data_IF_300600958368
#
_entry.id   IF_300600958368
#
_cell.length_a   1.000
_cell.length_b   1.000
_cell.length_c   1.000
_cell.angle_alpha   90.00
_cell.angle_beta   90.00
_cell.angle_gamma   90.00
#
_symmetry.space_group_name_H-M   'P 1'
#
loop_
_entity.id
_entity.type
_entity.pdbx_description
1 polymer ?
#
# COMPACT_ATOMS: atom_id res chain seq x y z
N UNK A 1 12.37 -23.30 2.53
CA UNK A 1 11.03 -23.38 2.54
C UNK A 1 10.88 -23.46 3.70
N UNK A 2 10.41 -25.09 4.50
CA UNK A 2 10.53 -25.49 6.06
C UNK A 2 11.19 -24.61 7.24
N UNK A 3 12.44 -23.57 6.59
CA UNK A 3 13.21 -22.86 7.39
C UNK A 3 12.11 -21.86 7.79
N UNK A 4 11.59 -21.06 6.31
CA UNK A 4 10.92 -19.82 6.52
C UNK A 4 9.06 -20.17 7.23
N UNK A 5 8.69 -21.16 7.02
CA UNK A 5 7.62 -21.64 7.68
C UNK A 5 7.85 -21.59 8.94
N UNK A 6 8.84 -22.25 9.61
CA UNK A 6 8.61 -22.69 10.93
C UNK A 6 9.36 -21.33 11.50
N UNK A 7 9.80 -20.08 10.65
CA UNK A 7 10.70 -18.91 11.45
C UNK A 7 9.19 -18.18 11.70
N UNK A 8 8.68 -18.03 10.46
CA UNK A 8 7.23 -17.32 10.38
C UNK A 8 6.22 -17.94 11.53
N UNK A 9 6.09 -19.12 11.65
CA UNK A 9 4.92 -20.01 12.58
C UNK A 9 5.24 -19.35 13.93
N UNK A 10 6.87 -19.45 14.49
CA UNK A 10 7.26 -19.27 15.53
C UNK A 10 6.87 -17.83 16.10
N UNK A 11 7.40 -16.76 14.92
CA UNK A 11 7.10 -15.58 15.32
C UNK A 11 5.44 -15.02 15.68
N UNK A 12 4.71 -15.95 14.87
CA UNK A 12 3.24 -15.41 14.51
C UNK A 12 3.11 -16.20 16.12
N UNK A 13 3.34 -17.35 16.35
CA UNK A 13 2.44 -17.69 17.82
C UNK A 13 3.53 -16.90 19.25
N UNK A 14 4.33 -16.39 19.03
CA UNK A 14 4.97 -15.47 19.42
C UNK A 14 4.09 -13.86 19.68
N UNK A 15 3.96 -13.14 19.07
CA UNK A 15 3.44 -11.95 18.79
C UNK A 15 1.95 -11.73 17.69
N UNK A 16 1.33 -12.59 17.44
CA UNK A 16 -0.36 -12.48 17.39
C UNK A 16 -1.09 -13.10 18.48
N UNK A 17 -1.84 -11.58 18.51
CA UNK A 17 -2.73 -12.06 20.01
C UNK A 17 -3.91 -12.40 19.59
N UNK A 18 -4.54 -12.60 20.30
CA UNK A 18 -6.30 -13.07 20.08
C UNK A 18 -7.02 -11.43 19.67
N UNK A 19 -6.77 -10.49 20.47
CA UNK A 19 -6.90 -9.04 20.17
C UNK A 19 -6.98 -8.66 18.81
N UNK A 20 -5.70 -8.68 18.52
CA UNK A 20 -5.22 -8.28 17.07
C UNK A 20 -5.99 -8.96 15.97
N UNK A 21 -6.15 -10.42 16.01
CA UNK A 21 -7.32 -10.96 15.66
C UNK A 21 -8.46 -10.62 15.48
N UNK A 22 -9.16 -10.14 16.18
CA UNK A 22 -10.72 -9.56 16.67
C UNK A 22 -10.46 -8.67 16.29
N UNK A 23 -9.48 -8.01 16.26
CA UNK A 23 -9.34 -5.85 15.73
C UNK A 23 -9.64 -6.12 14.05
N UNK A 24 -9.32 -7.17 13.66
CA UNK A 24 -9.44 -7.42 11.83
C UNK A 24 -10.78 -6.96 11.34
N UNK A 25 -11.43 -7.89 11.61
CA UNK A 25 -13.17 -7.34 10.80
C UNK A 25 -13.84 -6.45 11.48
N UNK A 26 -13.19 -5.33 12.50
CA UNK A 26 -13.45 -4.10 13.36
C UNK A 26 -12.97 -2.71 12.81
N UNK A 27 -11.79 -3.29 11.76
CA UNK A 27 -10.81 -1.85 11.42
C UNK A 27 -11.61 -0.99 10.88
N UNK A 28 -12.38 -0.94 10.04
CA UNK A 28 -13.26 -0.06 9.39
C UNK A 28 -14.12 0.63 9.79
N UNK A 29 -14.84 0.23 10.91
CA UNK A 29 -15.93 0.46 11.86
C UNK A 29 -15.67 1.15 12.89
N UNK A 30 -14.39 0.74 13.55
CA UNK A 30 -13.71 1.21 15.66
C UNK A 30 -12.57 1.79 15.26
N UNK A 31 -12.37 2.79 16.10
CA UNK A 31 -11.15 3.25 16.22
C UNK A 31 -10.20 2.52 17.31
N UNK A 32 -10.17 2.08 17.96
CA UNK A 32 -9.68 1.32 18.94
C UNK A 32 -9.00 -0.20 17.93
N UNK A 33 -9.90 -0.51 16.90
CA UNK A 33 -9.30 -1.95 15.98
C UNK A 33 -8.76 -1.01 15.35
N UNK A 34 -8.73 -0.24 14.54
CA UNK A 34 -7.95 0.52 13.36
C UNK A 34 -6.07 0.96 14.54
N UNK A 35 -6.41 1.30 15.20
CA UNK A 35 -4.99 1.52 15.69
C UNK A 35 -4.01 0.57 16.73
N UNK A 36 -4.59 -0.64 16.70
CA UNK A 36 -4.30 -1.79 17.07
C UNK A 36 -3.87 -2.62 16.14
N UNK A 37 -4.55 -2.50 15.03
CA UNK A 37 -4.07 -2.68 13.71
C UNK A 37 -2.87 -2.00 13.37
N UNK A 38 -2.76 -0.88 13.12
CA UNK A 38 -1.84 -0.01 12.88
C UNK A 38 -0.49 -0.49 13.55
N UNK A 39 -0.31 -0.27 14.98
CA UNK A 39 0.61 -0.69 15.82
C UNK A 39 0.58 -2.49 15.65
N UNK A 40 0.17 -3.49 15.13
CA UNK A 40 0.27 -4.52 14.41
C UNK A 40 1.14 -4.40 13.33
N UNK A 41 0.74 -3.56 12.10
CA UNK A 41 1.65 -3.24 11.26
C UNK A 41 2.96 -3.05 11.10
N UNK A 42 3.44 -1.81 12.48
CA UNK A 42 4.60 -1.71 12.99
C UNK A 42 5.42 -3.08 13.49
N UNK A 43 4.93 -3.94 14.23
CA UNK A 43 5.71 -4.99 14.52
C UNK A 43 5.53 -5.94 13.65
N UNK A 44 4.64 -5.72 12.54
CA UNK A 44 5.23 -6.80 11.55
C UNK A 44 6.72 -6.27 10.63
N UNK A 45 6.66 -4.44 10.60
CA UNK A 45 7.62 -4.06 9.60
C UNK A 45 9.02 -4.01 10.46
N UNK A 46 8.99 -4.13 11.57
CA UNK A 46 10.00 -3.92 12.68
C UNK A 46 10.86 -5.34 12.77
N UNK A 47 9.79 -6.75 12.08
CA UNK A 47 10.31 -8.07 11.98
C UNK A 47 10.81 -8.45 10.77
N UNK A 48 10.32 -7.44 9.40
CA UNK A 48 10.68 -7.78 7.97
C UNK A 48 9.83 -8.56 7.34
N UNK A 49 8.53 -8.41 8.20
CA UNK A 49 7.08 -9.53 7.84
C UNK A 49 6.50 -9.06 6.92
N UNK A 50 6.13 -7.34 7.17
CA UNK A 50 5.21 -6.43 6.45
C UNK A 50 5.00 -6.40 5.06
N UNK A 51 6.28 -6.54 4.48
CA UNK A 51 6.44 -6.52 2.71
C UNK A 51 7.37 -7.70 2.49
N UNK A 52 6.80 -8.82 2.96
CA UNK A 52 8.27 -9.78 2.78
C UNK A 52 8.55 -9.89 1.18
N UNK A 53 7.72 -9.80 -0.16
CA UNK A 53 8.31 -9.63 -1.68
C UNK A 53 9.59 -8.95 -1.73
N UNK A 54 9.65 -7.23 -0.96
CA UNK A 54 10.29 -5.98 -1.29
C UNK A 54 11.54 -6.16 -1.41
N UNK A 55 12.53 -5.66 -2.07
CA UNK A 55 13.63 -5.74 -1.83
C UNK A 55 14.41 -5.47 -0.36
N UNK A 56 15.28 -5.81 -0.20
CA UNK A 56 15.99 -6.14 1.25
C UNK A 56 16.19 -4.09 1.34
N UNK A 57 16.96 -3.39 0.55
CA UNK A 57 17.15 -2.30 0.91
C UNK A 57 16.01 -1.22 1.16
N UNK A 58 14.90 -1.71 0.89
CA UNK A 58 13.44 -0.88 1.04
C UNK A 58 12.48 -1.98 2.30
N UNK A 59 13.31 -2.39 2.78
CA UNK A 59 12.80 -2.88 4.36
C UNK A 59 11.89 -4.17 4.40
N UNK A 60 12.15 -4.27 2.67
CA UNK A 60 11.45 -5.93 2.38
C UNK A 60 12.37 -7.70 3.41
N UNK A 61 12.09 -8.79 2.83
CA UNK A 61 12.88 -9.58 3.01
C UNK A 61 13.57 -9.87 1.45
N UNK A 62 13.08 -9.86 0.47
CA UNK A 62 13.45 -10.34 -0.76
C UNK A 62 13.26 -11.83 -0.42
N UNK A 63 11.80 -11.75 -0.44
CA UNK A 63 11.62 -13.41 -0.32
C UNK A 63 10.86 -13.67 -2.06
N UNK A 64 11.11 -14.98 -2.27
CA UNK A 64 11.06 -15.89 -3.63
C UNK A 64 9.34 -16.06 -3.57
N UNK A 65 8.67 -16.25 -5.06
CA UNK A 65 7.90 -16.52 -5.06
C UNK A 65 6.73 -17.71 -4.10
N UNK A 66 7.71 -18.63 -3.85
CA UNK A 66 7.38 -19.85 -3.17
C UNK A 66 7.46 -19.45 -1.86
N UNK A 67 8.63 -18.38 -0.90
CA UNK A 67 8.08 -18.10 -0.39
C UNK A 67 6.95 -17.31 0.57
N UNK A 68 6.79 -16.41 -0.62
CA UNK A 68 5.54 -15.66 -0.26
C UNK A 68 4.31 -16.20 -0.55
N UNK A 69 4.14 -17.60 -1.21
CA UNK A 69 2.83 -18.47 -1.46
C UNK A 69 2.87 -18.80 0.77
N UNK A 70 4.45 -19.49 1.00
CA UNK A 70 4.27 -20.18 2.49
C UNK A 70 3.97 -18.76 3.66
N UNK A 71 4.40 -17.57 3.48
CA UNK A 71 3.73 -16.21 4.04
C UNK A 71 2.24 -16.54 3.81
N UNK A 72 1.68 -16.46 3.05
CA UNK A 72 -0.03 -16.27 2.72
C UNK A 72 -0.23 -17.77 3.21
N UNK A 73 0.16 -19.22 3.29
CA UNK A 73 -1.06 -19.90 3.89
C UNK A 73 -1.00 -19.99 5.46
N UNK A 74 0.43 -19.56 5.72
CA UNK A 74 0.83 -19.54 7.35
C UNK A 74 0.31 -18.58 8.10
N UNK A 75 0.17 -16.98 7.32
CA UNK A 75 -0.75 -15.95 7.85
C UNK A 75 -2.45 -16.27 7.75
N UNK A 76 -2.67 -16.99 7.00
CA UNK A 76 -4.24 -17.36 6.81
C UNK A 76 -4.52 -18.37 8.02
N UNK A 77 -3.36 -19.57 7.73
CA UNK A 77 -3.57 -20.34 9.35
C UNK A 77 -3.76 -19.82 10.26
N UNK A 78 -3.05 -19.08 10.33
CA UNK A 78 -3.21 -18.06 11.89
C UNK A 78 -3.97 -17.02 12.05
N UNK A 79 -5.11 -16.86 11.30
CA UNK A 79 -5.33 -15.86 10.51
C UNK A 79 -5.13 -14.01 11.46
N UNK A 80 -4.30 -14.02 10.89
CA UNK A 80 -3.58 -12.54 10.72
C UNK A 80 -4.30 -12.00 9.95
N UNK A 81 -4.78 -10.87 10.80
CA UNK A 81 -5.84 -9.18 9.88
C UNK A 81 -4.45 -9.23 8.50
N UNK A 82 -5.24 -8.56 7.40
CA UNK A 82 -4.53 -8.31 6.28
C UNK A 82 -4.16 -6.91 6.91
N UNK A 83 -2.57 -6.64 6.33
CA UNK A 83 -2.05 -5.74 6.50
C UNK A 83 -3.10 -3.79 6.31
N UNK A 84 -3.11 -2.92 6.88
CA UNK A 84 -4.01 -2.04 6.47
C UNK A 84 -3.74 -1.38 5.37
N UNK A 85 -2.20 -0.89 4.99
CA UNK A 85 -2.14 -0.71 3.44
C UNK A 85 -1.49 -1.17 2.34
N UNK A 86 -2.07 -2.27 2.75
CA UNK A 86 -2.36 -3.38 1.51
C UNK A 86 -2.37 -2.70 0.21
N UNK A 87 -3.12 -2.38 -0.19
CA UNK A 87 -3.13 -1.18 -2.32
C UNK A 87 -1.54 -0.50 -1.89
N UNK A 88 -1.11 0.33 -0.59
CA UNK A 88 -0.11 0.74 -0.75
C UNK A 88 1.31 -0.03 -0.60
N UNK A 89 1.29 -1.17 -0.17
CA UNK A 89 2.29 -2.25 -0.23
C UNK A 89 2.69 -2.98 -1.38
N UNK A 90 1.29 -3.52 -1.94
CA UNK A 90 1.06 -4.17 -3.61
C UNK A 90 1.06 -3.55 -4.32
N UNK A 91 0.53 -2.00 -4.56
CA UNK A 91 0.27 -1.54 -5.88
C UNK A 91 1.17 -0.14 -5.98
N UNK A 92 1.26 0.81 -5.12
CA UNK A 92 1.51 2.23 -4.99
C UNK A 92 3.13 2.37 -4.97
N UNK A 93 3.62 1.06 -3.75
CA UNK A 93 5.42 1.27 -3.44
C UNK A 93 5.56 0.84 -4.75
N UNK A 94 5.42 -0.38 -5.40
CA UNK A 94 6.40 -0.76 -6.49
C UNK A 94 6.43 0.42 -7.78
N UNK A 95 5.60 1.22 -8.07
CA UNK A 95 5.63 2.46 -8.88
C UNK A 95 6.50 3.23 -8.34
N UNK A 96 6.57 3.71 -7.10
CA UNK A 96 7.47 4.51 -6.34
C UNK A 96 8.92 4.42 -6.27
N UNK A 97 9.03 2.43 -6.01
CA UNK A 97 10.61 1.90 -5.91
C UNK A 97 10.80 2.12 -7.59
N UNK A 98 9.73 2.14 -8.73
CA UNK A 98 10.59 1.86 -10.33
C UNK A 98 10.61 3.85 -10.60
N UNK A 99 9.73 4.57 -10.14
CA UNK A 99 9.58 5.78 -11.22
C UNK A 99 9.89 7.03 -9.90
N UNK A 100 9.62 6.95 -8.59
CA UNK A 100 10.02 7.15 -7.27
C UNK A 100 11.36 8.52 -7.91
N UNK A 101 11.39 9.75 -7.06
CA UNK A 101 13.05 9.89 -6.71
C UNK A 101 13.49 9.24 -5.52
N UNK A 102 15.16 9.21 -5.14
CA UNK A 102 15.10 8.36 -4.40
C UNK A 102 14.95 9.38 -2.52
N UNK A 103 14.72 10.47 -2.88
CA UNK A 103 13.95 11.41 -1.72
C UNK A 103 12.42 10.61 -1.00
N UNK A 104 11.86 10.23 -2.53
CA UNK A 104 10.40 9.57 -2.10
C UNK A 104 10.71 8.48 -1.69
N UNK A 105 11.52 7.62 -2.04
CA UNK A 105 11.78 6.04 -1.63
C UNK A 105 12.54 5.72 -0.34
N UNK A 106 13.47 6.45 -0.01
CA UNK A 106 13.39 6.60 1.19
C UNK A 106 12.20 7.42 2.65
N UNK A 107 11.84 8.38 2.00
CA UNK A 107 10.75 8.38 2.82
C UNK A 107 9.65 8.11 2.90
N UNK A 108 8.95 7.59 1.91
CA UNK A 108 7.59 7.39 1.53
C UNK A 108 7.34 5.31 1.92
N UNK A 109 8.33 4.88 1.71
CA UNK A 109 8.61 3.23 1.44
C UNK A 109 8.66 2.96 3.18
N UNK A 110 9.47 3.29 4.11
CA UNK A 110 9.54 2.78 5.56
C UNK A 110 8.48 3.15 5.98
N UNK A 111 7.48 4.14 6.02
CA UNK A 111 6.79 4.78 6.49
C UNK A 111 5.32 4.25 6.42
N UNK A 112 5.25 3.89 4.94
CA UNK A 112 4.17 3.49 4.42
C UNK A 112 4.22 1.63 4.66
N UNK A 113 5.10 1.00 4.73
CA UNK A 113 5.07 -0.56 5.40
C UNK A 113 4.89 -0.81 7.03
N UNK A 114 5.20 0.40 7.60
CA UNK A 114 5.13 0.44 8.97
C UNK A 114 3.54 0.76 9.53
N UNK A 115 2.94 1.72 8.25
CA UNK A 115 1.88 2.10 8.52
C UNK A 115 1.55 3.34 9.71
N UNK A 116 2.76 4.25 9.46
CA UNK A 116 2.82 5.20 9.87
C UNK A 116 2.23 6.15 9.28
N UNK A 117 2.35 5.65 7.90
CA UNK A 117 1.45 6.74 7.20
C UNK A 117 0.31 6.19 6.10
N UNK A 118 -0.87 6.52 6.38
CA UNK A 118 -1.83 5.51 5.70
C UNK A 118 -2.18 6.45 4.23
N UNK A 119 -2.70 5.06 3.22
CA UNK A 119 -2.36 5.54 1.90
C UNK A 119 -3.76 4.80 1.52
N UNK A 120 -4.50 5.97 0.64
CA UNK A 120 -5.31 5.53 -0.58
C UNK A 120 -4.98 5.61 -2.06
N UNK A 121 -5.89 5.15 -2.58
CA UNK A 121 -5.61 5.25 -4.09
C UNK A 121 -7.09 6.22 -4.76
N UNK A 122 -6.59 6.98 -5.16
CA UNK A 122 -7.64 8.00 -6.35
C UNK A 122 -7.93 7.57 -7.81
N UNK A 123 -8.22 6.03 -7.63
CA UNK A 123 -8.44 6.16 -9.29
C UNK A 123 -9.34 6.32 -9.70
N UNK A 124 -10.63 5.47 -9.54
CA UNK A 124 -12.00 5.38 -9.92
C UNK A 124 -12.89 6.62 -9.61
N UNK A 125 -13.36 7.57 -10.69
CA UNK A 125 -14.07 8.35 -10.65
C UNK A 125 -15.74 8.30 -11.08
N UNK A 126 -16.78 9.01 -10.41
CA UNK A 126 -18.15 8.57 -10.99
C UNK A 126 -18.62 8.23 -12.24
N UNK A 127 -17.68 8.62 -13.47
CA UNK A 127 -17.91 8.55 -14.48
C UNK A 127 -16.69 7.98 -15.98
N UNK A 128 -15.62 7.41 -14.72
CA UNK A 128 -14.84 6.68 -15.03
C UNK A 128 -14.19 5.40 -14.03
N UNK A 129 -14.85 4.37 -14.91
CA UNK A 129 -14.45 3.27 -13.53
C UNK A 129 -13.56 2.11 -13.92
N UNK A 130 -13.97 1.31 -15.71
CA UNK A 130 -13.21 0.17 -16.30
C UNK A 130 -12.36 0.79 -17.24
N UNK A 131 -12.58 1.99 -17.76
CA UNK A 131 -12.27 3.04 -18.82
C UNK A 131 -11.57 4.01 -17.81
N UNK A 132 -10.72 3.83 -17.60
CA UNK A 132 -9.87 4.80 -16.67
C UNK A 132 -9.20 5.91 -17.49
N UNK A 133 -8.92 5.47 -18.42
CA UNK A 133 -8.37 6.47 -19.53
C UNK A 133 -9.35 7.93 -19.61
N UNK A 134 -10.30 7.69 -19.74
CA UNK A 134 -11.36 8.46 -19.44
C UNK A 134 -11.27 9.64 -18.28
N UNK A 135 -10.96 9.33 -17.22
CA UNK A 135 -10.70 10.44 -16.11
C UNK A 135 -10.85 11.96 -16.13
N UNK A 136 -11.08 12.60 -15.41
CA UNK A 136 -11.38 13.93 -15.61
C UNK A 136 -11.17 14.73 -14.80
N UNK A 137 -10.65 14.48 -13.74
CA UNK A 137 -9.95 15.16 -12.22
C UNK A 137 -8.58 15.49 -12.74
N UNK A 138 -8.53 16.65 -13.08
CA UNK A 138 -7.40 17.55 -13.55
C UNK A 138 -6.64 18.23 -12.62
N UNK A 139 -5.02 18.33 -13.12
CA UNK A 139 -3.98 18.88 -12.16
C UNK A 139 -3.32 19.90 -13.23
N UNK A 140 -3.20 21.05 -13.18
CA UNK A 140 -2.94 22.44 -13.55
C UNK A 140 -1.52 22.64 -12.43
N UNK A 141 -0.52 22.51 -13.41
CA UNK A 141 0.67 23.55 -12.85
C UNK A 141 0.34 24.67 -12.40
N UNK A 142 0.59 25.11 -10.95
CA UNK A 142 1.00 26.81 -10.57
C UNK A 142 2.31 26.88 -10.07
N UNK A 143 2.93 27.65 -10.61
CA UNK A 143 4.40 27.37 -10.35
C UNK A 143 5.28 26.25 -9.84
N UNK A 144 5.69 25.67 -8.56
CA UNK A 144 6.11 24.87 -7.85
C UNK A 144 5.26 23.60 -7.24
N UNK A 145 3.79 23.72 -7.37
CA UNK A 145 2.68 22.73 -7.31
C UNK A 145 1.64 22.87 -8.20
N UNK A 146 0.75 21.83 -8.08
CA UNK A 146 -0.54 21.43 -9.02
C UNK A 146 -1.75 22.16 -8.07
N UNK A 147 -2.09 22.44 -8.86
CA UNK A 147 -3.85 22.52 -8.53
C UNK A 147 -5.10 22.07 -8.92
N UNK A 148 -5.30 20.86 -7.98
CA UNK A 148 -6.15 19.95 -8.56
C UNK A 148 -7.41 19.61 -7.94
N UNK A 149 -8.34 19.73 -9.05
CA UNK A 149 -9.97 20.06 -9.31
C UNK A 149 -10.35 18.67 -9.79
N UNK A 150 -11.27 18.21 -9.25
CA UNK A 150 -12.04 16.87 -9.82
C UNK A 150 -12.56 16.07 -8.44
N UNK A 151 -13.45 14.55 -8.79
CA UNK A 151 -14.27 13.98 -7.74
C UNK A 151 -13.36 12.36 -8.09
N UNK A 152 -13.12 11.75 -6.86
CA UNK A 152 -12.87 10.35 -6.68
C UNK A 152 -13.64 9.61 -6.17
N UNK A 153 -13.87 8.36 -6.46
CA UNK A 153 -14.97 7.06 -5.59
C UNK A 153 -14.62 5.98 -5.58
N UNK A 154 -14.67 5.24 -4.55
CA UNK A 154 -14.31 3.84 -3.87
C UNK A 154 -13.05 4.27 -3.34
N UNK A 155 -12.57 5.27 -2.79
CA UNK A 155 -11.54 5.53 -2.43
C UNK A 155 -11.38 4.91 -1.00
N UNK A 156 -11.11 3.38 -0.76
CA UNK A 156 -10.84 2.69 0.38
C UNK A 156 -9.68 3.42 1.26
N UNK A 157 -9.86 3.31 2.86
CA UNK A 157 -9.53 4.35 4.13
C UNK A 157 -9.10 6.10 3.57
N UNK A 158 -9.87 6.36 2.31
CA UNK A 158 -9.76 7.61 2.30
C UNK A 158 -9.75 8.60 3.15
N UNK A 159 -11.07 8.49 4.13
CA UNK A 159 -11.28 9.06 5.27
C UNK A 159 -10.11 9.09 6.47
N UNK A 160 -9.64 8.51 6.43
CA UNK A 160 -8.05 7.90 7.42
C UNK A 160 -6.48 8.25 6.64
N UNK A 161 -6.63 8.38 5.13
CA UNK A 161 -4.96 8.07 4.75
C UNK A 161 -4.59 9.60 4.55
N UNK A 162 -3.22 9.52 4.95
CA UNK A 162 -2.27 10.79 5.04
C UNK A 162 -1.49 11.23 3.81
N UNK A 163 -2.02 9.83 2.89
CA UNK A 163 -1.39 9.86 1.32
C UNK A 163 -2.52 9.49 -0.02
N UNK A 164 -2.47 10.01 -0.91
CA UNK A 164 -3.20 9.26 -1.70
C UNK A 164 -2.59 8.90 -3.18
N UNK A 165 -2.10 8.28 -3.70
CA UNK A 165 -2.08 7.83 -4.87
C UNK A 165 -3.25 8.37 -6.14
N UNK A 166 -3.01 9.43 -6.41
CA UNK A 166 -4.25 9.91 -6.82
C UNK A 166 -3.87 10.15 -8.84
N UNK A 167 -5.00 9.65 -9.69
CA UNK A 167 -4.60 9.95 -10.93
C UNK A 167 -5.47 10.83 -11.48
N UNK A 168 -4.61 11.52 -12.62
CA UNK A 168 -4.74 13.02 -12.59
C UNK A 168 -4.40 13.24 -14.08
N UNK A 169 -5.47 13.85 -15.05
CA UNK A 169 -5.28 14.69 -16.68
C UNK A 169 -4.56 16.01 -16.12
N UNK A 170 -3.03 15.97 -16.72
CA UNK A 170 -2.03 17.14 -16.73
C UNK A 170 -2.13 17.38 -17.98
N UNK A 171 -2.50 17.17 -19.42
CA UNK A 171 -2.70 17.38 -20.60
C UNK A 171 -4.24 16.82 -21.30
N UNK A 172 -4.37 18.12 -21.80
CA UNK A 172 -5.83 17.95 -22.59
C UNK A 172 -5.86 17.61 -24.11
N UNK A 173 -4.27 17.69 -24.67
CA UNK A 173 -4.17 17.31 -25.89
C UNK A 173 -4.74 15.80 -26.45
N UNK A 174 -5.60 15.19 -27.48
CA UNK A 174 -5.33 14.08 -27.77
C UNK A 174 -4.45 12.94 -28.17
N UNK A 175 -3.85 12.38 -27.87
CA UNK A 175 -3.07 11.76 -27.86
C UNK A 175 -3.01 11.88 -29.17
N UNK A 176 -1.84 11.81 -30.41
CA UNK A 176 -1.18 12.14 -31.91
C UNK A 176 0.33 11.13 -31.00
N UNK A 177 0.16 9.79 -31.46
CA UNK A 177 1.44 8.76 -31.49
C UNK A 177 2.44 9.15 -31.16
N UNK A 178 2.88 8.57 -29.80
CA UNK A 178 4.15 8.57 -29.12
C UNK A 178 5.18 7.78 -29.88
N UNK A 179 5.81 9.21 -30.11
CA UNK A 179 7.38 9.05 -30.51
C UNK A 179 8.25 8.93 -29.13
N UNK A 180 8.76 7.90 -28.93
CA UNK A 180 9.38 7.61 -27.43
C UNK A 180 11.18 8.57 -27.83
N UNK A 181 11.24 9.73 -27.09
CA UNK A 181 12.70 10.05 -26.96
C UNK A 181 13.21 9.31 -25.57
N UNK A 182 14.31 8.97 -25.35
CA UNK A 182 14.57 8.28 -24.43
C UNK A 182 15.01 9.40 -23.59
#
# INVERSE_FOLDING_TARGET
MERFRNELRTWLAANLTDDVVAAGPRSGRDDAAFEMLRAWNATLADAGWAAVSWPRQYGGRGATVLEQLVYAEETTRARAPVPLNVIGINNIAPAIMQYGTDKQKLTLLPRMVRADDIWCQGMSEPEAGSDLASLRTRAVRDGDHFVVNGQKIWTSLGHRADWCQLYVRTDRKPRSTREFHV
#
